data_IF_329590653529
#
_entry.id   IF_329590653529
#
_cell.length_a   1.000
_cell.length_b   1.000
_cell.length_c   1.000
_cell.angle_alpha   90.00
_cell.angle_beta   90.00
_cell.angle_gamma   90.00
#
_symmetry.space_group_name_H-M   'P 1'
#
loop_
_entity.id
_entity.type
_entity.pdbx_description
1 polymer ?
#
# COMPACT_ATOMS: atom_id res chain seq x y z
N UNK A 1 2.86 4.86 -6.31
CA UNK A 1 3.28 3.89 -7.01
C UNK A 1 3.32 2.85 -6.17
N UNK A 2 2.96 1.49 -6.53
CA UNK A 2 3.35 0.19 -6.26
C UNK A 2 3.56 -0.77 -7.14
N UNK A 3 4.41 -1.85 -7.30
CA UNK A 3 4.60 -3.10 -7.70
C UNK A 3 3.22 -4.09 -7.20
N UNK A 4 3.03 -4.83 -8.26
CA UNK A 4 2.08 -5.53 -8.37
C UNK A 4 2.57 -7.10 -7.28
N UNK A 5 3.97 -7.41 -6.76
CA UNK A 5 3.76 -7.96 -5.60
C UNK A 5 3.21 -7.52 -4.04
N UNK A 6 2.91 -6.30 -4.06
CA UNK A 6 2.34 -5.82 -2.97
C UNK A 6 1.09 -6.24 -2.67
N UNK A 7 -0.10 -6.78 -3.68
CA UNK A 7 -1.05 -6.95 -3.92
C UNK A 7 -1.53 -8.42 -4.57
N UNK A 8 -0.20 -9.22 -5.08
CA UNK A 8 -0.64 -10.74 -5.79
C UNK A 8 -0.33 -11.36 -4.70
N UNK A 9 -1.54 -12.30 -4.33
CA UNK A 9 -1.44 -13.12 -3.58
C UNK A 9 -2.58 -14.53 -4.07
N UNK A 10 -2.12 -15.61 -4.07
CA UNK A 10 -2.45 -17.03 -5.01
C UNK A 10 -3.43 -17.03 -4.34
N UNK A 11 -4.76 -17.53 -5.31
CA UNK A 11 -6.41 -17.57 -5.11
C UNK A 11 -7.07 -16.38 -4.84
N UNK A 12 -6.53 -15.15 -4.68
CA UNK A 12 -7.27 -13.89 -4.69
C UNK A 12 -7.47 -13.29 -5.63
N UNK A 13 -9.12 -12.79 -5.79
CA UNK A 13 -9.15 -11.85 -7.17
C UNK A 13 -8.50 -10.62 -7.03
N UNK A 14 -8.46 -9.57 -8.17
CA UNK A 14 -7.66 -8.98 -8.38
C UNK A 14 -8.74 -7.46 -8.12
N UNK A 15 -9.76 -7.88 -7.62
CA UNK A 15 -10.97 -7.08 -6.86
C UNK A 15 -10.96 -7.16 -5.66
N UNK A 16 -10.88 -7.90 -4.92
CA UNK A 16 -10.62 -8.07 -3.24
C UNK A 16 -9.31 -7.86 -3.27
N UNK A 17 -8.07 -7.70 -3.80
CA UNK A 17 -6.66 -7.36 -3.69
C UNK A 17 -6.85 -5.37 -3.71
N UNK A 18 -6.94 -5.02 -4.57
CA UNK A 18 -7.56 -3.86 -4.72
C UNK A 18 -8.60 -2.71 -3.59
N UNK A 19 -9.50 -3.53 -3.31
CA UNK A 19 -10.37 -3.49 -2.26
C UNK A 19 -9.89 -3.45 -1.02
N UNK A 20 -8.84 -4.38 -0.35
CA UNK A 20 -8.03 -4.60 0.61
C UNK A 20 -7.37 -3.42 0.62
N UNK A 21 -6.02 -3.46 0.00
CA UNK A 21 -5.47 -2.09 -0.40
C UNK A 21 -6.49 -1.06 -0.56
N UNK A 22 -7.34 -0.71 -1.14
CA UNK A 22 -8.30 0.80 -0.59
C UNK A 22 -8.56 1.02 1.12
N UNK A 23 -8.73 0.00 1.53
CA UNK A 23 -8.97 -0.15 3.03
C UNK A 23 -7.72 0.27 3.44
N UNK A 24 -6.76 -0.65 3.86
CA UNK A 24 -5.42 -0.05 4.37
C UNK A 24 -5.20 0.98 4.08
N UNK A 25 -5.13 1.37 2.71
CA UNK A 25 -4.80 3.40 2.33
C UNK A 25 -5.42 4.37 3.33
N UNK A 26 -6.71 4.12 3.27
CA UNK A 26 -7.58 5.18 3.81
C UNK A 26 -7.62 5.23 5.45
N UNK A 27 -7.44 3.83 6.24
CA UNK A 27 -7.38 3.90 7.63
C UNK A 27 -5.97 4.58 7.80
N UNK A 28 -4.65 4.62 7.31
CA UNK A 28 -3.54 5.27 7.00
C UNK A 28 -3.44 6.74 6.83
N UNK A 29 -4.13 7.63 6.01
CA UNK A 29 -4.24 8.41 4.69
C UNK A 29 -4.21 9.31 5.83
N UNK A 30 -4.37 9.75 6.77
CA UNK A 30 -3.42 10.58 7.70
C UNK A 30 -2.28 10.66 8.68
N UNK A 31 -1.58 9.73 8.66
CA UNK A 31 -0.49 9.06 9.34
C UNK A 31 1.50 9.39 8.70
N UNK A 32 2.08 9.97 9.58
CA UNK A 32 3.44 9.97 8.63
C UNK A 32 3.86 8.97 7.67
N UNK A 33 4.08 9.93 6.48
CA UNK A 33 4.51 8.77 5.23
C UNK A 33 5.32 7.68 5.72
N UNK A 34 6.28 7.49 6.38
CA UNK A 34 6.87 5.93 7.13
C UNK A 34 6.25 5.26 7.96
N UNK A 35 5.32 5.32 8.14
CA UNK A 35 4.32 4.97 9.42
C UNK A 35 3.29 4.33 7.98
N UNK A 36 3.18 5.59 7.01
CA UNK A 36 1.95 4.58 6.11
C UNK A 36 2.76 3.73 5.25
N UNK A 37 3.67 4.14 4.75
CA UNK A 37 4.60 2.83 4.09
C UNK A 37 5.50 1.41 4.86
N UNK A 38 5.39 1.79 5.86
CA UNK A 38 5.84 0.22 6.96
C UNK A 38 4.80 -0.39 6.89
N UNK A 39 3.46 0.52 7.28
CA UNK A 39 2.36 -0.54 7.73
C UNK A 39 1.38 -1.46 6.46
N UNK A 40 1.77 -0.56 5.28
CA UNK A 40 1.40 -1.05 4.08
C UNK A 40 2.19 -2.41 3.93
N UNK A 41 3.49 -2.30 3.76
CA UNK A 41 4.45 -3.48 3.80
C UNK A 41 4.34 -4.56 4.28
N UNK A 42 3.93 -4.27 5.79
CA UNK A 42 3.20 -5.21 6.92
C UNK A 42 2.40 -5.57 6.76
N UNK A 43 0.71 -5.24 6.39
CA UNK A 43 -0.13 -5.49 6.08
C UNK A 43 -0.47 -6.37 5.37
N UNK A 44 -0.07 -5.75 3.68
CA UNK A 44 -0.38 -6.42 2.49
C UNK A 44 0.97 -7.65 1.84
N UNK A 45 2.28 -7.30 2.45
CA UNK A 45 3.28 -7.74 1.87
C UNK A 45 3.16 -9.51 2.20
N UNK A 46 2.19 -9.37 3.38
CA UNK A 46 2.37 -11.34 3.98
C UNK A 46 2.28 -11.41 3.26
N UNK A 47 3.19 -12.92 2.74
CA UNK A 47 2.34 -14.07 1.90
C UNK A 47 2.52 -13.89 0.21
N UNK A 48 3.04 -12.65 -0.13
CA UNK A 48 3.82 -12.32 -1.10
C UNK A 48 4.74 -13.15 -1.88
N UNK A 49 5.34 -13.47 -3.06
CA UNK A 49 6.41 -14.42 -3.46
C UNK A 49 7.04 -13.59 -4.34
N UNK A 50 6.68 -12.33 -4.43
CA UNK A 50 7.38 -10.97 -5.62
C UNK A 50 8.12 -10.18 -4.98
N UNK A 51 9.03 -9.54 -5.84
CA UNK A 51 9.45 -8.10 -5.03
C UNK A 51 8.47 -6.83 -4.97
N UNK A 52 8.15 -6.69 -3.75
CA UNK A 52 7.35 -5.69 -3.36
C UNK A 52 8.77 -3.97 -3.72
N UNK A 53 8.00 -3.22 -4.32
CA UNK A 53 8.34 -1.95 -4.27
C UNK A 53 7.25 -0.93 -3.69
N UNK A 54 7.11 0.37 -3.09
CA UNK A 54 6.13 0.72 -2.73
C UNK A 54 6.66 2.54 -2.68
N UNK A 55 6.35 3.58 -3.54
CA UNK A 55 6.47 5.02 -3.50
C UNK A 55 5.60 5.66 -3.29
N UNK A 56 5.28 6.34 -2.22
CA UNK A 56 4.73 6.99 -1.60
C UNK A 56 4.81 8.88 -1.99
N UNK A 57 3.58 9.47 -2.24
CA UNK A 57 4.17 11.09 -2.27
C UNK A 57 2.60 11.76 -1.60
N UNK A 58 3.16 12.48 -0.16
CA UNK A 58 1.97 13.48 -0.28
C UNK A 58 2.74 14.85 -0.29
N UNK A 59 1.72 15.57 -1.92
CA UNK A 59 2.15 17.01 -2.04
C UNK A 59 1.90 17.74 -0.49
N UNK A 60 2.74 18.73 -0.46
CA UNK A 60 2.59 19.46 0.49
C UNK A 60 1.51 20.69 -0.39
N UNK A 61 1.05 21.87 0.81
CA UNK A 61 0.06 22.73 0.28
C UNK A 61 1.47 23.43 -0.87
N UNK A 62 1.61 24.35 -1.92
CA UNK A 62 1.57 25.24 -2.56
C UNK A 62 1.87 26.61 -1.69
N UNK A 63 3.77 26.92 -1.20
CA UNK A 63 3.40 28.53 -0.43
C UNK A 63 4.08 27.82 0.81
N UNK A 64 3.95 26.92 1.74
CA UNK A 64 4.32 26.61 2.99
C UNK A 64 5.76 26.66 3.39
#
# INVERSE_FOLDING_TARGET
>A
MFTDGLIERPGESLSDALNRLRRHTSALAQAPLHVFCDELILGLGAGSTDDIALLALRPGLPGA
#
